data_IF_978436005204
#
_entry.id   IF_978436005204
#
_cell.length_a   1.000
_cell.length_b   1.000
_cell.length_c   1.000
_cell.angle_alpha   90.00
_cell.angle_beta   90.00
_cell.angle_gamma   90.00
#
_symmetry.space_group_name_H-M   'P 1'
#
loop_
_entity.id
_entity.type
_entity.pdbx_description
1 polymer ?
#
# COMPACT_ATOMS: atom_id res chain seq x y z
N UNK A 1 -22.88 -10.71 -12.26
CA UNK A 1 -22.65 -11.56 -11.20
C UNK A 1 -21.05 -11.88 -11.12
N UNK A 2 -20.57 -12.35 -12.23
CA UNK A 2 -19.48 -13.10 -12.42
C UNK A 2 -18.29 -12.28 -11.71
N UNK A 3 -18.16 -10.54 -11.69
CA UNK A 3 -17.17 -10.10 -11.46
C UNK A 3 -17.19 -9.95 -9.88
N UNK A 4 -18.42 -10.22 -9.73
CA UNK A 4 -18.29 -10.72 -7.73
C UNK A 4 -18.53 -12.00 -7.15
N UNK A 5 -17.80 -12.66 -8.34
CA UNK A 5 -17.50 -14.25 -8.01
C UNK A 5 -18.51 -15.13 -8.23
N UNK A 6 -19.67 -14.91 -8.24
CA UNK A 6 -20.89 -15.24 -8.53
C UNK A 6 -21.03 -15.90 -9.94
N UNK A 7 -21.12 -17.65 -9.39
CA UNK A 7 -20.52 -18.39 -11.43
C UNK A 7 -22.22 -18.73 -12.02
N UNK A 8 -22.69 -18.76 -11.27
CA UNK A 8 -24.49 -19.33 -11.27
C UNK A 8 -25.35 -18.84 -10.51
N UNK A 9 -26.49 -18.21 -10.65
CA UNK A 9 -27.41 -17.55 -10.29
C UNK A 9 -28.66 -18.49 -9.45
N UNK A 10 -28.89 -19.77 -10.03
CA UNK A 10 -29.42 -20.55 -9.61
C UNK A 10 -28.98 -21.54 -8.46
N UNK A 11 -28.33 -21.37 -7.88
CA UNK A 11 -27.24 -21.89 -7.04
C UNK A 11 -26.86 -20.80 -5.73
N UNK A 12 -27.10 -20.55 -4.90
CA UNK A 12 -27.40 -19.47 -4.14
C UNK A 12 -26.14 -20.17 -2.94
N UNK A 13 -25.48 -19.83 -2.31
CA UNK A 13 -24.77 -19.92 -0.69
C UNK A 13 -25.54 -20.39 -0.18
N UNK A 14 -26.67 -19.29 0.50
CA UNK A 14 -27.70 -19.39 1.15
C UNK A 14 -29.08 -18.78 1.18
N UNK A 15 -29.92 -19.87 1.06
CA UNK A 15 -31.65 -19.28 1.29
C UNK A 15 -31.73 -20.26 -0.14
N UNK A 16 -32.86 -19.68 -0.76
CA UNK A 16 -33.63 -20.42 -2.05
C UNK A 16 -33.12 -20.02 -3.00
N UNK A 17 -33.28 -20.35 -4.56
CA UNK A 17 -32.81 -19.68 -5.95
C UNK A 17 -33.97 -19.41 -5.97
N UNK A 18 -33.97 -17.84 -6.96
CA UNK A 18 -34.83 -17.25 -7.19
C UNK A 18 -35.13 -17.42 -8.69
N UNK A 19 -36.22 -17.33 -9.43
CA UNK A 19 -36.72 -17.43 -10.51
C UNK A 19 -36.50 -15.90 -11.23
N UNK A 20 -35.59 -15.85 -12.58
CA UNK A 20 -35.99 -14.44 -13.46
C UNK A 20 -36.72 -14.45 -14.40
N UNK A 21 -37.43 -13.60 -14.55
CA UNK A 21 -38.14 -13.51 -15.83
C UNK A 21 -37.07 -12.18 -17.59
N UNK A 22 -37.65 -12.63 -18.51
CA UNK A 22 -36.77 -11.81 -19.56
C UNK A 22 -37.11 -10.80 -18.90
N UNK A 23 -36.17 -9.53 -19.16
CA UNK A 23 -35.62 -8.23 -18.77
C UNK A 23 -35.28 -7.69 -17.07
N UNK A 24 -35.36 -8.75 -16.26
CA UNK A 24 -34.95 -9.21 -14.90
C UNK A 24 -33.14 -8.48 -14.94
N UNK A 25 -33.00 -7.92 -13.95
CA UNK A 25 -31.90 -7.41 -13.55
C UNK A 25 -31.15 -7.87 -12.39
N UNK A 26 -30.39 -8.76 -12.34
CA UNK A 26 -30.27 -8.98 -10.77
C UNK A 26 -29.38 -7.92 -9.95
N UNK A 27 -29.90 -7.81 -8.72
CA UNK A 27 -29.37 -6.50 -7.89
C UNK A 27 -28.42 -6.99 -6.67
N UNK A 28 -27.63 -7.20 -5.89
CA UNK A 28 -27.19 -7.79 -4.74
C UNK A 28 -27.01 -6.35 -3.81
N UNK A 29 -26.71 -7.04 -2.21
CA UNK A 29 -27.33 -6.07 -1.23
C UNK A 29 -26.46 -7.06 -0.50
N UNK A 30 -25.53 -5.83 0.47
CA UNK A 30 -24.71 -6.29 2.09
C UNK A 30 -26.07 -7.20 2.87
N UNK A 31 -25.84 -8.21 3.58
CA UNK A 31 -26.81 -8.97 4.13
C UNK A 31 -25.82 -9.12 5.50
N UNK A 32 -26.63 -9.45 6.70
CA UNK A 32 -26.29 -9.84 8.01
C UNK A 32 -25.18 -11.12 8.10
N UNK A 33 -25.94 -12.15 6.97
CA UNK A 33 -24.94 -13.12 6.84
C UNK A 33 -23.44 -13.22 6.44
N UNK A 34 -22.72 -11.89 5.89
CA UNK A 34 -21.42 -11.85 5.97
C UNK A 34 -20.66 -11.22 8.09
N UNK A 35 -21.99 -11.44 8.88
CA UNK A 35 -21.17 -11.93 10.15
C UNK A 35 -21.01 -13.10 10.27
N UNK A 36 -21.91 -13.93 9.70
CA UNK A 36 -21.54 -15.38 9.89
C UNK A 36 -20.68 -16.33 9.40
N UNK A 37 -20.32 -15.52 8.28
CA UNK A 37 -19.45 -16.37 7.36
C UNK A 37 -17.88 -15.52 8.31
N UNK A 38 -17.74 -14.75 8.51
CA UNK A 38 -16.41 -14.17 8.79
C UNK A 38 -16.46 -14.74 10.48
N UNK A 39 -17.31 -15.02 11.63
CA UNK A 39 -17.43 -15.63 12.62
C UNK A 39 -16.86 -17.13 12.06
N UNK A 40 -17.41 -17.72 11.09
CA UNK A 40 -16.88 -19.57 11.08
C UNK A 40 -15.68 -19.36 10.36
N UNK A 41 -15.47 -18.28 9.69
CA UNK A 41 -13.39 -18.33 9.64
C UNK A 41 -13.02 -17.84 10.24
N UNK A 42 -13.34 -16.86 10.98
CA UNK A 42 -12.73 -16.61 12.48
C UNK A 42 -11.80 -17.98 13.15
N UNK A 43 -12.87 -19.21 12.75
CA UNK A 43 -12.40 -20.30 14.00
C UNK A 43 -12.43 -20.08 15.33
N UNK A 44 -13.64 -19.17 15.76
CA UNK A 44 -13.58 -18.90 16.96
C UNK A 44 -14.13 -19.90 18.04
N UNK A 45 -13.19 -20.06 19.37
CA UNK A 45 -13.94 -21.43 20.20
C UNK A 45 -15.53 -21.48 20.53
N UNK A 46 -16.24 -20.46 20.62
CA UNK A 46 -17.70 -20.00 21.04
C UNK A 46 -17.91 -19.10 20.59
N UNK A 47 -18.95 -18.91 19.62
CA UNK A 47 -19.70 -17.64 18.91
C UNK A 47 -21.13 -18.13 18.65
N UNK A 48 -22.30 -17.33 18.89
CA UNK A 48 -23.78 -17.11 18.70
C UNK A 48 -24.24 -16.34 17.59
N UNK A 49 -24.97 -16.81 16.90
CA UNK A 49 -25.98 -16.36 15.26
C UNK A 49 -26.89 -16.59 15.35
N UNK A 50 -28.28 -15.90 14.78
CA UNK A 50 -29.47 -16.19 14.23
C UNK A 50 -29.54 -17.36 13.18
N UNK A 51 -30.43 -18.40 13.57
CA UNK A 51 -30.89 -19.01 12.63
C UNK A 51 -31.53 -18.36 11.21
N UNK A 52 -30.95 -19.11 9.90
CA UNK A 52 -31.77 -18.32 8.79
C UNK A 52 -33.05 -18.36 9.24
N UNK A 53 -34.09 -16.98 8.62
CA UNK A 53 -34.96 -16.65 8.64
C UNK A 53 -35.75 -16.29 10.13
N UNK A 54 -35.00 -15.91 11.20
CA UNK A 54 -35.31 -15.79 12.82
C UNK A 54 -34.38 -15.13 13.25
N UNK A 55 -34.71 -13.86 12.53
CA UNK A 55 -34.06 -12.22 13.27
C UNK A 55 -34.70 -12.35 14.06
N UNK A 56 -33.85 -11.55 15.05
CA UNK A 56 -34.41 -10.58 16.28
C UNK A 56 -35.32 -9.44 15.93
N UNK A 57 -36.43 -10.11 16.17
CA UNK A 57 -37.44 -8.93 15.90
C UNK A 57 -37.10 -7.34 17.13
N UNK A 58 -37.39 -6.58 17.01
CA UNK A 58 -37.44 -5.09 17.81
C UNK A 58 -38.35 -4.31 17.56
N UNK A 59 -38.71 -3.64 18.74
CA UNK A 59 -39.57 -2.25 18.67
C UNK A 59 -38.69 -1.18 17.72
N UNK A 60 -37.74 -1.24 17.73
CA UNK A 60 -37.00 -0.12 16.59
C UNK A 60 -37.79 -0.20 15.66
N UNK A 61 -38.39 0.57 14.84
CA UNK A 61 -39.19 0.87 13.64
C UNK A 61 -38.43 1.01 12.41
N UNK A 62 -38.52 0.65 11.41
CA UNK A 62 -37.99 0.39 10.39
C UNK A 62 -37.77 1.80 9.83
N UNK A 63 -36.91 2.30 9.53
CA UNK A 63 -37.28 3.42 8.79
C UNK A 63 -37.74 3.47 7.45
N UNK A 64 -38.47 3.86 7.23
CA UNK A 64 -39.38 4.05 5.51
C UNK A 64 -38.67 4.78 4.67
N UNK A 65 -37.58 3.73 3.86
CA UNK A 65 -37.28 4.66 2.90
C UNK A 65 -38.32 5.42 2.48
N UNK A 66 -38.66 6.50 2.64
CA UNK A 66 -39.39 7.61 1.69
C UNK A 66 -38.50 7.91 0.57
N UNK A 67 -38.87 8.14 -0.82
CA UNK A 67 -38.04 8.80 -1.45
C UNK A 67 -36.67 9.29 -1.07
N UNK A 68 -35.45 9.28 -1.78
CA UNK A 68 -34.33 9.38 -1.18
C UNK A 68 -33.91 10.79 -0.96
N UNK A 69 -34.24 11.13 0.50
CA UNK A 69 -34.08 12.24 1.44
C UNK A 69 -33.69 13.53 0.24
N UNK A 70 -34.82 14.61 -0.38
CA UNK A 70 -34.47 15.83 0.04
C UNK A 70 -34.09 16.30 1.06
N UNK A 71 -32.95 16.61 1.52
CA UNK A 71 -32.63 17.41 2.54
C UNK A 71 -32.95 17.10 4.25
N UNK A 72 -32.52 15.92 4.74
CA UNK A 72 -32.16 16.09 5.85
C UNK A 72 -31.13 17.57 6.01
N UNK A 73 -31.62 18.07 6.86
CA UNK A 73 -30.76 19.24 7.66
C UNK A 73 -29.81 18.62 8.02
N UNK A 74 -28.97 18.04 7.25
CA UNK A 74 -27.36 17.64 8.06
C UNK A 74 -26.71 18.67 8.98
N UNK A 75 -26.86 18.47 10.10
CA UNK A 75 -25.52 19.05 10.70
C UNK A 75 -24.13 18.32 10.12
N UNK A 76 -22.92 18.91 10.14
CA UNK A 76 -22.19 18.30 9.47
C UNK A 76 -21.03 17.43 10.02
N UNK A 77 -21.79 16.85 10.79
CA UNK A 77 -21.44 15.17 11.45
C UNK A 77 -21.89 14.14 10.45
N UNK A 78 -23.12 14.13 9.57
CA UNK A 78 -23.43 13.27 8.49
C UNK A 78 -23.12 13.01 7.28
N UNK A 79 -22.35 13.94 7.10
CA UNK A 79 -21.68 13.78 5.62
C UNK A 79 -20.30 13.17 5.44
N UNK A 80 -19.61 13.56 6.91
CA UNK A 80 -18.19 12.99 7.46
C UNK A 80 -18.02 11.59 7.75
N UNK A 81 -19.01 11.18 7.75
CA UNK A 81 -19.59 10.06 8.54
C UNK A 81 -19.67 8.90 7.24
N UNK A 82 -20.15 9.27 6.23
CA UNK A 82 -20.86 8.71 5.13
C UNK A 82 -19.70 7.91 4.35
N UNK A 83 -19.74 6.31 4.21
CA UNK A 83 -18.52 5.62 3.71
C UNK A 83 -18.14 6.09 1.92
N UNK A 84 -16.99 5.73 1.40
CA UNK A 84 -16.54 5.95 0.05
C UNK A 84 -16.39 4.56 -0.12
N UNK A 85 -16.17 3.99 -1.35
CA UNK A 85 -15.57 2.80 -2.10
C UNK A 85 -14.50 3.75 -2.57
N UNK A 86 -13.42 2.57 -2.79
CA UNK A 86 -12.31 2.92 -3.47
C UNK A 86 -11.52 1.63 -3.94
N UNK A 87 -11.17 1.69 -5.04
CA UNK A 87 -10.58 1.04 -5.91
C UNK A 87 -9.27 0.53 -5.52
N UNK A 88 -8.98 -0.28 -4.39
CA UNK A 88 -7.42 -0.25 -4.52
C UNK A 88 -6.52 -1.13 -5.35
N UNK A 89 -6.58 -2.27 -5.85
CA UNK A 89 -6.46 -2.96 -7.06
C UNK A 89 -6.70 -3.25 -7.96
N UNK A 90 -6.76 -3.78 -8.86
CA UNK A 90 -7.61 -4.10 -10.43
C UNK A 90 -6.89 -5.48 -10.38
N UNK A 91 -6.20 -6.57 -9.93
CA UNK A 91 -5.62 -7.61 -10.41
C UNK A 91 -4.84 -8.53 -8.66
N UNK A 92 -5.34 -8.50 -8.10
CA UNK A 92 -6.76 -8.97 -7.77
C UNK A 92 -7.82 -8.01 -7.66
N UNK A 93 -8.80 -7.86 -8.29
CA UNK A 93 -9.56 -6.85 -7.78
C UNK A 93 -10.37 -6.64 -6.48
N UNK A 94 -9.78 -5.37 -6.31
CA UNK A 94 -9.86 -5.32 -4.64
C UNK A 94 -10.46 -3.56 -4.23
N UNK A 95 -11.51 -3.36 -3.71
CA UNK A 95 -12.04 -2.28 -2.65
C UNK A 95 -11.88 -1.93 -1.81
N UNK A 96 -11.92 -1.51 -1.07
CA UNK A 96 -11.82 -0.73 0.41
C UNK A 96 -12.92 0.44 0.53
N UNK A 97 -13.07 0.46 2.26
CA UNK A 97 -14.08 1.36 2.47
C UNK A 97 -13.37 2.65 3.22
N UNK A 98 -13.70 3.65 2.96
CA UNK A 98 -13.02 4.76 4.04
C UNK A 98 -14.41 5.53 4.08
N UNK A 99 -14.30 6.36 5.30
CA UNK A 99 -15.41 7.45 5.48
C UNK A 99 -14.75 8.84 4.70
N UNK A 100 -15.85 9.99 4.12
CA UNK A 100 -15.53 11.38 3.50
C UNK A 100 -14.93 11.69 3.95
N UNK A 101 -15.07 11.74 5.43
CA UNK A 101 -14.15 12.49 6.48
C UNK A 101 -13.05 12.37 6.59
N UNK A 102 -12.34 10.82 6.65
CA UNK A 102 -11.06 9.98 6.96
C UNK A 102 -10.51 10.67 5.00
N UNK A 103 -10.87 10.05 4.11
CA UNK A 103 -10.73 10.37 2.44
C UNK A 103 -10.21 12.25 2.68
N UNK A 104 -10.76 12.87 3.16
CA UNK A 104 -11.18 14.98 3.02
C UNK A 104 -9.22 14.63 4.01
N UNK A 105 -9.24 14.28 4.99
CA UNK A 105 -8.00 14.37 5.82
C UNK A 105 -7.15 13.82 5.00
N UNK A 106 -7.05 12.59 4.88
CA UNK A 106 -5.67 11.79 4.14
C UNK A 106 -5.89 13.04 2.68
N UNK A 107 -6.74 13.21 1.88
CA UNK A 107 -6.55 13.94 0.25
C UNK A 107 -5.69 15.50 0.90
N UNK A 108 -5.87 15.88 2.35
CA UNK A 108 -5.27 17.22 2.64
C UNK A 108 -3.64 17.39 3.04
N UNK A 109 -3.12 15.93 3.66
CA UNK A 109 -1.73 15.41 3.61
C UNK A 109 -1.45 15.36 2.37
N UNK A 110 -1.87 14.67 1.71
CA UNK A 110 -1.76 15.01 0.13
C UNK A 110 -1.05 16.05 -0.22
N UNK A 111 -2.12 16.85 -0.30
CA UNK A 111 -2.15 18.43 -1.12
C UNK A 111 -0.55 19.34 -0.23
N UNK A 112 -0.85 18.93 0.97
CA UNK A 112 0.21 19.39 2.00
C UNK A 112 2.01 19.03 1.62
N UNK A 113 2.14 17.91 1.43
CA UNK A 113 3.67 17.19 1.52
C UNK A 113 3.37 17.40 -0.20
N UNK A 114 3.28 17.90 -1.21
CA UNK A 114 3.51 18.82 -2.43
C UNK A 114 3.94 20.37 -2.16
N UNK A 115 4.12 20.50 -1.09
CA UNK A 115 5.08 21.38 -0.76
C UNK A 115 6.47 21.25 -1.02
N UNK A 116 6.90 22.46 -1.85
CA UNK A 116 8.18 21.98 -2.58
C UNK A 116 9.51 22.76 -2.48
N UNK A 117 9.29 23.30 -1.25
CA UNK A 117 10.79 24.09 -0.81
C UNK A 117 11.87 24.20 -1.46
N UNK A 118 12.32 22.90 -1.90
CA UNK A 118 13.57 22.80 -3.09
C UNK A 118 13.16 23.08 -4.51
N UNK A 119 12.12 23.62 -4.93
CA UNK A 119 12.16 23.97 -6.34
C UNK A 119 12.26 22.93 -7.40
N UNK A 120 11.72 21.18 -6.91
CA UNK A 120 12.62 20.10 -7.44
C UNK A 120 11.59 20.13 -8.45
N UNK A 121 10.22 20.53 -8.73
CA UNK A 121 9.34 20.36 -9.63
C UNK A 121 8.14 19.32 -9.13
N UNK A 122 8.06 19.27 -8.24
CA UNK A 122 7.62 17.43 -7.47
C UNK A 122 6.15 17.52 -7.96
N UNK A 123 5.46 19.17 -7.91
CA UNK A 123 3.94 19.50 -8.36
C UNK A 123 3.50 18.90 -9.30
N UNK A 124 4.86 18.16 -10.81
CA UNK A 124 4.61 17.69 -11.98
C UNK A 124 4.59 16.29 -11.94
N UNK A 125 5.04 15.86 -10.66
CA UNK A 125 5.30 14.51 -10.41
C UNK A 125 3.89 13.83 -9.66
N UNK A 126 3.24 14.43 -9.33
CA UNK A 126 2.28 14.23 -8.44
C UNK A 126 0.73 13.66 -8.80
N UNK A 127 0.46 12.71 -8.53
CA UNK A 127 -0.45 11.47 -9.08
C UNK A 127 -1.72 11.50 -8.02
N UNK A 128 -2.66 12.65 -8.06
CA UNK A 128 -3.74 13.19 -7.26
C UNK A 128 -4.15 11.42 -6.89
N UNK A 129 -4.41 11.30 -4.95
CA UNK A 129 -5.40 10.41 -4.57
C UNK A 129 -4.11 9.03 -4.65
N UNK A 130 -3.07 8.93 -4.86
CA UNK A 130 -2.56 7.88 -4.45
C UNK A 130 -1.76 7.22 -3.43
N UNK A 131 -1.52 9.19 -2.33
CA UNK A 131 -1.68 8.61 -0.87
C UNK A 131 -2.77 8.01 -0.49
N UNK A 132 -4.36 7.87 -0.46
CA UNK A 132 -5.33 7.83 -0.32
C UNK A 132 -5.07 5.90 -0.73
N UNK A 133 -4.89 5.21 -1.87
CA UNK A 133 -5.36 4.20 -2.48
C UNK A 133 -3.82 3.25 -1.38
N UNK A 134 -2.69 4.06 -1.17
CA UNK A 134 -1.59 3.50 -0.85
C UNK A 134 -1.97 2.87 0.66
N UNK A 135 -2.52 4.21 1.58
CA UNK A 135 -3.24 3.95 2.74
C UNK A 135 -4.23 2.52 2.91
N UNK A 136 -5.04 3.08 2.07
CA UNK A 136 -5.44 1.85 2.11
C UNK A 136 -5.62 0.23 1.50
N UNK A 137 -4.47 0.10 1.04
CA UNK A 137 -3.69 -0.99 0.36
C UNK A 137 -3.12 -1.54 1.73
N UNK A 138 -2.19 -0.83 2.22
CA UNK A 138 -1.28 -0.90 3.82
C UNK A 138 -2.27 -1.04 4.58
N UNK A 139 -3.69 -0.61 5.11
CA UNK A 139 -4.71 -0.99 5.96
C UNK A 139 -4.89 -2.81 5.81
N UNK A 140 -4.73 -3.03 4.67
CA UNK A 140 -5.63 -4.72 4.41
C UNK A 140 -4.24 -5.61 4.54
N UNK A 141 -2.80 -4.81 4.68
CA UNK A 141 -1.45 -5.82 4.33
C UNK A 141 -1.49 -6.62 5.80
N UNK A 142 -0.91 -7.63 5.86
CA UNK A 142 -0.38 -8.07 7.28
C UNK A 142 1.04 -7.87 7.59
N UNK A 143 1.66 -7.68 6.49
CA UNK A 143 3.51 -7.77 6.38
C UNK A 143 4.16 -7.45 5.46
N UNK A 144 4.72 -5.93 6.12
CA UNK A 144 5.32 -4.82 4.78
C UNK A 144 6.76 -4.72 5.38
N UNK A 145 7.46 -5.08 4.31
CA UNK A 145 8.93 -4.89 3.94
C UNK A 145 8.88 -3.12 3.84
N UNK A 146 9.80 -2.57 4.52
CA UNK A 146 9.83 -0.69 4.07
C UNK A 146 11.37 -1.26 3.80
N UNK A 147 11.34 -0.25 2.49
CA UNK A 147 12.99 -0.17 1.78
C UNK A 147 13.36 1.14 1.86
N UNK A 148 14.39 1.14 2.30
CA UNK A 148 15.26 2.52 2.54
C UNK A 148 16.49 2.85 2.29
N UNK A 149 16.96 4.20 1.69
CA UNK A 149 18.74 4.03 1.78
C UNK A 149 19.19 4.44 0.59
N UNK A 150 19.44 5.54 0.27
CA UNK A 150 19.84 6.34 -0.61
C UNK A 150 21.76 7.27 -0.72
N UNK A 151 22.41 5.98 -1.31
CA UNK A 151 23.63 6.67 -1.30
C UNK A 151 24.35 7.77 -2.26
N UNK A 152 23.83 8.45 -1.93
CA UNK A 152 24.30 10.52 -2.84
C UNK A 152 24.96 10.98 -2.66
N UNK A 153 25.91 10.45 -1.41
CA UNK A 153 26.88 11.70 -1.18
C UNK A 153 28.68 10.68 -1.39
N UNK A 154 28.78 10.39 -2.63
CA UNK A 154 30.04 9.61 -3.00
C UNK A 154 31.16 10.01 -2.89
N UNK A 155 31.31 10.71 -1.94
CA UNK A 155 32.74 11.06 -1.43
C UNK A 155 32.75 11.48 0.56
N UNK A 156 31.98 10.46 0.92
CA UNK A 156 31.53 10.15 2.38
C UNK A 156 31.49 9.46 2.54
N UNK A 157 31.78 9.22 4.02
CA UNK A 157 31.66 7.62 4.54
C UNK A 157 31.09 7.60 5.78
N UNK A 158 29.70 7.25 6.15
CA UNK A 158 28.93 6.61 5.35
C UNK A 158 28.48 7.01 3.99
N UNK A 159 28.22 6.93 2.91
CA UNK A 159 27.89 7.81 1.23
C UNK A 159 26.47 7.95 1.58
N UNK A 160 25.52 7.70 2.37
CA UNK A 160 23.96 7.85 2.96
C UNK A 160 23.81 9.11 2.95
N UNK A 161 22.36 9.49 2.71
CA UNK A 161 21.65 10.34 3.27
C UNK A 161 21.14 10.53 4.24
N UNK A 162 20.15 11.56 4.89
CA UNK A 162 19.32 11.58 6.26
C UNK A 162 17.83 11.17 5.57
N UNK A 163 17.72 11.93 4.79
CA UNK A 163 16.58 11.44 3.95
C UNK A 163 15.67 9.76 3.54
N UNK A 164 14.37 9.49 4.06
CA UNK A 164 14.29 8.14 4.20
C UNK A 164 13.85 7.09 4.93
N UNK A 165 15.31 7.12 5.93
CA UNK A 165 15.18 6.13 6.89
C UNK A 165 14.50 7.00 8.48
N UNK A 166 14.20 8.04 8.72
CA UNK A 166 13.38 8.62 9.77
C UNK A 166 12.13 8.29 9.05
N UNK A 167 11.77 8.36 7.91
CA UNK A 167 10.32 8.49 7.55
C UNK A 167 9.69 6.79 7.73
N UNK A 168 11.24 5.65 7.40
CA UNK A 168 10.67 4.35 7.42
C UNK A 168 10.57 3.54 8.93
N UNK A 169 11.17 4.72 9.65
CA UNK A 169 10.56 4.17 11.03
C UNK A 169 9.74 4.94 11.63
N UNK A 170 9.33 6.17 11.57
CA UNK A 170 8.10 6.33 11.99
C UNK A 170 6.60 5.32 11.30
N UNK A 171 7.27 4.89 9.55
CA UNK A 171 6.24 4.33 9.25
C UNK A 171 5.91 2.65 10.30
N UNK A 172 6.89 2.46 10.38
CA UNK A 172 7.42 1.12 10.98
C UNK A 172 7.27 1.04 12.67
N UNK A 173 6.95 2.24 13.18
CA UNK A 173 6.28 2.07 14.66
C UNK A 173 4.52 2.38 14.71
N UNK A 174 4.61 2.99 13.48
CA UNK A 174 2.90 3.46 13.19
C UNK A 174 2.29 1.81 12.71
N UNK A 175 2.98 0.90 11.51
CA UNK A 175 2.56 -0.55 11.06
C UNK A 175 2.60 -1.30 12.68
N UNK A 176 3.37 -1.19 13.50
CA UNK A 176 3.38 -2.43 14.07
C UNK A 176 2.38 -1.76 15.48
N UNK A 177 2.20 -0.75 15.77
CA UNK A 177 1.33 0.14 16.54
C UNK A 177 -0.39 -0.61 15.89
N UNK A 178 -0.44 -0.48 15.00
CA UNK A 178 -1.52 -1.48 14.25
C UNK A 178 -1.47 -3.26 14.16
N UNK A 179 -0.70 -3.60 14.72
CA UNK A 179 -0.67 -5.42 14.90
C UNK A 179 0.05 -5.89 13.42
N UNK A 180 0.77 -5.20 12.71
CA UNK A 180 1.09 -5.51 11.26
C UNK A 180 2.78 -5.84 11.78
N UNK A 181 3.09 -7.47 11.05
CA UNK A 181 4.45 -7.43 11.12
C UNK A 181 5.48 -6.10 9.80
N UNK A 182 6.70 -6.12 10.35
CA UNK A 182 7.21 -5.37 9.56
C UNK A 182 8.89 -5.48 9.42
N UNK A 183 9.17 -5.52 8.52
CA UNK A 183 10.54 -5.24 8.17
C UNK A 183 11.54 -4.32 7.48
N UNK A 184 12.57 -3.87 7.34
CA UNK A 184 13.18 -3.00 6.99
C UNK A 184 14.30 -3.19 5.93
N UNK A 185 14.02 -3.03 4.68
CA UNK A 185 15.66 -3.68 3.92
C UNK A 185 15.96 -2.71 3.50
N UNK A 186 17.66 -2.97 3.30
CA UNK A 186 18.42 -1.39 3.00
C UNK A 186 19.81 -2.48 2.24
N UNK A 187 20.81 -1.87 1.40
CA UNK A 187 21.73 -2.26 1.26
C UNK A 187 22.68 -2.65 2.20
N UNK A 188 23.30 -3.74 1.40
CA UNK A 188 24.07 -4.85 2.55
C UNK A 188 25.21 -3.88 3.66
N UNK A 189 25.57 -3.38 2.49
CA UNK A 189 26.82 -1.76 3.20
C UNK A 189 26.31 -1.59 3.81
N UNK A 190 24.42 -1.16 4.28
CA UNK A 190 24.34 0.09 4.93
C UNK A 190 23.22 -0.49 5.97
N UNK A 191 23.03 -1.58 5.84
CA UNK A 191 22.79 -2.80 7.03
C UNK A 191 23.17 -2.28 8.48
N UNK A 192 24.94 -2.59 8.75
CA UNK A 192 24.69 -2.06 9.99
C UNK A 192 24.52 -0.67 10.63
N UNK A 193 24.73 -0.02 9.71
CA UNK A 193 24.05 1.54 10.12
C UNK A 193 22.65 1.81 10.50
N UNK A 194 21.70 1.12 9.37
CA UNK A 194 20.79 0.49 9.94
C UNK A 194 20.50 0.01 11.12
N UNK A 195 20.56 -1.06 11.64
CA UNK A 195 20.59 -1.59 12.84
C UNK A 195 20.59 -0.80 13.92
N UNK A 196 21.85 -0.05 13.46
CA UNK A 196 22.49 1.02 14.53
C UNK A 196 21.00 2.27 14.86
N UNK A 197 20.74 2.62 13.62
CA UNK A 197 19.47 3.72 13.88
C UNK A 197 18.47 2.68 14.55
N UNK A 198 17.88 2.27 14.31
CA UNK A 198 16.69 1.39 14.84
C UNK A 198 17.25 0.55 16.32
N UNK A 199 18.31 0.80 16.68
CA UNK A 199 18.64 0.66 17.91
C UNK A 199 18.48 1.93 19.14
N UNK A 200 19.23 2.78 18.23
CA UNK A 200 18.69 4.41 19.29
C UNK A 200 17.09 4.85 19.05
N UNK A 201 16.51 4.49 17.78
CA UNK A 201 15.23 4.58 18.19
C UNK A 201 14.28 4.28 19.44
N UNK A 202 15.02 2.72 19.59
CA UNK A 202 14.64 1.98 20.87
C UNK A 202 14.82 2.66 21.98
N UNK A 203 16.20 2.86 22.08
CA UNK A 203 16.57 3.57 23.38
C UNK A 203 16.15 4.75 23.57
N UNK A 204 15.50 5.75 22.33
CA UNK A 204 14.96 7.03 22.53
C UNK A 204 13.42 6.75 22.72
N UNK A 205 12.66 5.31 22.68
CA UNK A 205 11.20 5.37 22.55
C UNK A 205 10.16 5.96 21.34
N UNK A 206 11.05 5.96 20.05
CA UNK A 206 10.59 6.02 18.87
C UNK A 206 9.96 4.50 18.41
N UNK A 207 11.12 3.68 18.65
CA UNK A 207 9.80 2.09 18.64
C UNK A 207 10.09 1.56 19.82
N UNK A 208 8.85 0.69 19.98
CA UNK A 208 8.76 -0.17 21.48
C UNK A 208 9.34 -1.58 21.13
N UNK A 209 9.51 -2.14 19.89
CA UNK A 209 10.01 -3.78 20.02
C UNK A 209 10.66 -3.19 18.44
N UNK A 210 11.45 -4.08 18.94
CA UNK A 210 12.93 -4.28 17.67
C UNK A 210 12.32 -4.76 16.44
N UNK A 211 12.57 -4.04 15.18
CA UNK A 211 12.27 -3.99 13.86
C UNK A 211 13.58 -4.40 12.83
N UNK A 212 13.16 -6.05 12.28
CA UNK A 212 14.58 -6.76 12.08
C UNK A 212 15.03 -5.73 10.62
N UNK A 213 16.33 -5.84 10.36
CA UNK A 213 17.19 -5.18 9.14
C UNK A 213 17.15 -6.48 8.09
N UNK A 214 16.97 -6.84 7.36
CA UNK A 214 17.01 -7.56 6.37
C UNK A 214 18.12 -6.98 4.93
N UNK A 215 18.35 -7.97 4.56
CA UNK A 215 19.59 -7.72 3.45
C UNK A 215 18.91 -8.54 2.05
N UNK A 216 18.82 -8.67 0.89
CA UNK A 216 18.99 -9.53 -0.20
C UNK A 216 20.15 -10.32 -0.10
N UNK A 217 20.07 -11.30 -0.55
CA UNK A 217 22.04 -12.38 -1.11
C UNK A 217 21.60 -12.10 -2.47
N UNK A 218 22.81 -11.90 -3.02
CA UNK A 218 22.76 -11.72 -4.61
C UNK A 218 21.75 -10.96 -5.36
N UNK A 219 21.99 -11.33 -6.87
CA UNK A 219 21.45 -10.35 -7.59
C UNK A 219 20.34 -11.13 -8.48
N UNK A 220 19.19 -10.58 -9.35
CA UNK A 220 18.21 -10.76 -10.27
C UNK A 220 17.37 -11.49 -9.70
N UNK A 221 16.46 -12.39 -10.41
CA UNK A 221 14.88 -12.39 -10.30
C UNK A 221 15.19 -14.14 -9.36
N UNK A 222 15.74 -14.85 -9.31
CA UNK A 222 16.63 -16.00 -8.05
C UNK A 222 16.32 -15.30 -6.52
N UNK A 223 17.58 -14.84 -6.49
CA UNK A 223 17.88 -13.76 -5.81
C UNK A 223 16.25 -13.29 -5.16
N UNK A 224 15.74 -12.52 -5.42
CA UNK A 224 14.42 -11.76 -5.46
C UNK A 224 13.34 -12.82 -5.37
N UNK A 225 13.39 -13.43 -6.06
CA UNK A 225 12.17 -15.31 -5.24
C UNK A 225 12.62 -15.61 -3.84
N UNK A 226 13.93 -15.90 -3.87
CA UNK A 226 14.71 -16.27 -2.47
C UNK A 226 14.23 -15.48 -0.98
N UNK A 227 14.38 -14.28 -1.39
CA UNK A 227 13.98 -12.96 -0.71
C UNK A 227 12.59 -12.97 -0.61
N UNK A 228 11.57 -12.80 -1.17
CA UNK A 228 10.06 -12.70 -1.32
C UNK A 228 9.69 -13.32 -0.92
N UNK A 229 9.78 -14.52 -1.49
CA UNK A 229 9.08 -15.71 -1.07
C UNK A 229 9.49 -17.06 -0.12
N UNK A 230 8.58 -17.43 0.38
CA UNK A 230 8.78 -18.93 1.44
C UNK A 230 7.85 -19.68 1.21
N UNK A 231 8.72 -21.01 1.55
CA UNK A 231 7.67 -22.05 1.24
C UNK A 231 6.41 -22.14 2.00
N UNK A 232 5.05 -22.67 1.10
CA UNK A 232 3.61 -22.14 1.79
C UNK A 232 2.97 -23.92 1.41
N UNK A 233 2.06 -24.13 2.34
CA UNK A 233 1.24 -25.22 2.31
C UNK A 233 0.89 -25.96 0.79
N UNK A 234 0.33 -24.69 -0.08
CA UNK A 234 -0.19 -24.42 -1.63
C UNK A 234 1.05 -24.48 -2.13
N UNK A 235 2.18 -24.22 -1.85
CA UNK A 235 3.36 -23.64 -2.76
C UNK A 235 3.93 -22.21 -2.44
N UNK A 236 5.16 -21.48 -3.32
CA UNK A 236 5.32 -20.18 -2.49
C UNK A 236 4.35 -19.61 -2.61
N UNK A 237 4.78 -18.71 -1.09
CA UNK A 237 4.06 -17.50 -0.80
C UNK A 237 4.61 -16.45 -0.29
N UNK A 238 3.71 -15.19 -0.75
CA UNK A 238 5.68 -13.93 0.13
C UNK A 238 5.40 -13.72 1.10
N UNK A 239 6.71 -13.52 1.76
CA UNK A 239 6.54 -13.19 3.11
C UNK A 239 6.04 -11.68 3.44
N UNK A 240 5.90 -10.76 2.69
CA UNK A 240 5.50 -9.31 2.46
C UNK A 240 3.93 -9.04 1.36
N UNK A 241 3.48 -8.81 2.03
CA UNK A 241 2.35 -8.56 1.60
C UNK A 241 1.72 -7.07 0.77
N UNK A 242 3.17 -5.88 1.02
CA UNK A 242 2.90 -5.26 0.86
C UNK A 242 4.63 -4.18 1.11
N UNK A 243 5.28 -3.99 -0.17
CA UNK A 243 6.79 -3.41 -0.36
C UNK A 243 6.54 -1.84 -0.22
N UNK A 244 7.35 -1.25 0.72
CA UNK A 244 7.20 0.51 0.66
C UNK A 244 8.48 0.64 0.27
N UNK A 245 8.76 1.38 -0.69
CA UNK A 245 10.33 2.16 -0.95
C UNK A 245 10.22 3.52 -0.44
N UNK A 246 11.02 3.70 0.21
CA UNK A 246 11.01 5.45 1.42
C UNK A 246 12.21 5.75 0.66
N UNK A 247 12.41 6.73 -0.42
CA UNK A 247 13.94 7.16 -0.50
C UNK A 247 14.49 6.04 -0.71
N UNK A 248 14.39 5.54 -1.46
CA UNK A 248 15.29 4.04 -1.93
C UNK A 248 15.88 4.59 -3.54
N UNK A 249 16.74 4.64 -4.10
CA UNK A 249 17.72 4.75 -5.15
C UNK A 249 17.28 3.38 -5.92
N UNK A 250 16.55 3.90 -7.21
CA UNK A 250 16.09 3.42 -8.41
C UNK A 250 16.76 2.81 -9.57
N UNK A 251 16.84 1.91 -10.47
CA UNK A 251 17.41 2.07 -11.78
C UNK A 251 15.99 2.41 -12.47
N UNK A 252 17.07 3.40 -13.40
CA UNK A 252 16.76 3.86 -14.42
C UNK A 252 16.67 3.45 -15.65
N UNK A 253 16.22 3.93 -17.26
CA UNK A 253 16.17 2.66 -18.02
C UNK A 253 17.19 1.84 -18.37
N UNK A 254 18.62 2.61 -18.26
CA UNK A 254 19.93 2.06 -18.89
C UNK A 254 20.46 1.14 -17.62
N UNK A 255 19.42 0.20 -16.63
CA UNK A 255 20.22 -0.28 -15.54
C UNK A 255 20.89 0.26 -14.81
N UNK A 256 21.31 1.23 -14.71
CA UNK A 256 22.13 2.00 -13.85
C UNK A 256 21.37 3.10 -12.90
N UNK A 257 21.86 3.04 -12.11
CA UNK A 257 21.41 4.29 -10.72
C UNK A 257 21.84 5.54 -10.74
N UNK A 258 21.50 6.49 -10.89
CA UNK A 258 21.98 8.03 -10.81
C UNK A 258 21.59 8.57 -9.42
N UNK A 259 22.01 9.52 -8.56
CA UNK A 259 21.66 10.42 -8.04
C UNK A 259 21.32 12.12 -8.86
N UNK A 260 20.68 12.45 -8.11
CA UNK A 260 20.18 14.03 -8.96
C UNK A 260 21.26 14.82 -9.73
N UNK A 261 22.28 14.62 -9.44
CA UNK A 261 23.17 14.92 -10.26
C UNK A 261 23.96 14.35 -11.19
N UNK A 262 23.36 13.53 -11.72
CA UNK A 262 23.26 12.23 -12.87
C UNK A 262 25.02 11.57 -12.33
N UNK A 263 25.27 11.67 -11.41
CA UNK A 263 26.45 10.65 -10.56
C UNK A 263 25.64 9.26 -10.80
N UNK A 264 26.78 8.78 -11.74
CA UNK A 264 25.90 6.68 -11.10
C UNK A 264 26.74 6.70 -10.21
N UNK A 265 25.74 5.89 -9.02
CA UNK A 265 25.74 5.55 -7.56
C UNK A 265 25.67 3.69 -8.24
N UNK A 266 25.53 3.29 -8.84
CA UNK A 266 24.84 1.60 -8.76
C UNK A 266 26.12 0.44 -8.17
N UNK A 267 27.45 1.15 -8.30
CA UNK A 267 28.21 0.43 -7.48
C UNK A 267 28.17 0.82 -6.02
N UNK A 268 27.33 1.72 -5.24
CA UNK A 268 26.76 1.64 -3.60
C UNK A 268 25.40 0.95 -3.56
N UNK A 269 24.66 0.47 -4.48
CA UNK A 269 23.11 -0.01 -4.67
C UNK A 269 22.90 -1.33 -4.69
N UNK A 270 22.56 -2.19 -4.19
CA UNK A 270 22.57 -3.51 -4.44
C UNK A 270 20.56 -3.48 -4.55
N UNK A 271 20.51 -4.58 -5.80
CA UNK A 271 19.24 -4.45 -7.11
C UNK A 271 18.03 -4.61 -6.26
N UNK A 272 17.58 -3.96 -4.94
CA UNK A 272 16.30 -4.03 -4.73
C UNK A 272 15.09 -4.22 -5.16
N UNK A 273 15.13 -3.22 -6.57
CA UNK A 273 14.07 -3.26 -7.55
C UNK A 273 13.74 -4.36 -7.97
N UNK A 274 14.43 -5.39 -7.91
CA UNK A 274 13.88 -6.75 -8.73
C UNK A 274 13.10 -7.50 -7.30
N UNK A 275 13.08 -6.97 -6.60
CA UNK A 275 11.57 -6.98 -5.76
C UNK A 275 10.45 -6.43 -6.25
N UNK A 276 10.47 -5.22 -6.82
CA UNK A 276 9.18 -4.56 -6.92
C UNK A 276 8.94 -4.94 -8.74
N UNK A 277 9.91 -5.28 -9.41
CA UNK A 277 9.57 -6.48 -10.76
C UNK A 277 8.59 -7.99 -10.48
N UNK A 278 9.61 -8.60 -9.11
CA UNK A 278 8.90 -9.70 -9.09
C UNK A 278 7.40 -9.71 -8.51
N UNK A 279 7.07 -8.54 -7.39
CA UNK A 279 5.75 -8.04 -6.73
C UNK A 279 4.80 -8.00 -8.04
N UNK A 280 4.94 -7.28 -8.95
CA UNK A 280 4.38 -7.05 -9.73
C UNK A 280 3.52 -8.62 -10.66
N UNK A 281 4.44 -9.28 -10.46
CA UNK A 281 3.74 -10.78 -11.44
C UNK A 281 3.22 -11.53 -10.21
N UNK A 282 3.25 -11.33 -8.45
CA UNK A 282 3.12 -12.11 -7.94
C UNK A 282 2.03 -11.59 -6.93
N UNK A 283 0.68 -12.39 -6.68
CA UNK A 283 -0.79 -12.17 -6.42
C UNK A 283 -0.29 -11.77 -4.81
N UNK A 284 -0.97 -11.08 -4.15
CA UNK A 284 -1.29 -10.43 -3.27
C UNK A 284 -0.65 -9.63 -2.84
N UNK A 285 0.56 -9.23 -3.34
CA UNK A 285 1.65 -8.32 -3.36
C UNK A 285 1.57 -6.90 -3.59
N UNK A 286 1.31 -5.85 -3.06
CA UNK A 286 0.99 -4.58 -3.47
C UNK A 286 2.32 -3.76 -2.95
N UNK A 287 3.15 -2.55 -4.00
CA UNK A 287 4.25 -1.81 -4.12
C UNK A 287 3.61 -0.27 -3.97
N UNK A 288 4.33 0.23 -3.21
CA UNK A 288 4.24 2.10 -2.85
C UNK A 288 6.15 2.30 -3.31
N UNK A 289 6.11 3.01 -4.14
CA UNK A 289 7.02 4.07 -3.93
C UNK A 289 6.85 5.59 -3.43
N UNK A 290 7.61 6.10 -2.52
CA UNK A 290 7.96 7.26 -1.65
C UNK A 290 8.90 8.13 -2.26
N UNK A 291 8.92 9.19 -2.99
CA UNK A 291 10.05 9.54 -3.46
C UNK A 291 10.27 11.59 -4.09
N UNK A 292 11.12 12.10 -3.80
CA UNK A 292 11.01 13.30 -3.74
C UNK A 292 11.77 13.98 -5.42
N UNK A 293 12.72 13.18 -6.05
CA UNK A 293 13.46 13.27 -7.21
C UNK A 293 13.17 12.45 -8.85
N UNK A 294 12.47 11.73 -8.81
CA UNK A 294 11.80 10.82 -9.70
C UNK A 294 13.16 9.93 -10.15
N UNK A 295 14.05 9.87 -9.20
CA UNK A 295 15.15 8.92 -9.28
C UNK A 295 15.27 7.94 -8.49
N UNK A 296 13.71 7.87 -7.15
CA UNK A 296 13.50 6.67 -6.72
C UNK A 296 12.36 5.52 -6.78
N UNK A 297 13.10 4.66 -6.17
CA UNK A 297 11.95 2.97 -7.22
C UNK A 297 10.73 3.51 -6.29
N UNK A 298 9.95 3.18 -7.43
CA UNK A 298 8.55 3.30 -7.95
C UNK A 298 8.44 4.51 -8.35
N UNK A 299 9.40 5.40 -8.69
CA UNK A 299 8.99 6.44 -9.45
C UNK A 299 8.53 6.54 -11.37
N UNK A 300 8.67 5.12 -11.70
CA UNK A 300 8.85 4.67 -13.09
C UNK A 300 7.40 4.95 -13.58
N UNK A 301 6.11 5.08 -12.56
CA UNK A 301 4.67 5.64 -12.96
C UNK A 301 5.03 6.64 -13.40
N UNK A 302 5.28 7.63 -13.17
CA UNK A 302 5.66 9.43 -13.37
C UNK A 302 7.07 9.48 -14.05
N UNK A 303 7.66 8.59 -14.53
CA UNK A 303 9.15 9.04 -15.46
C UNK A 303 8.67 9.57 -16.67
N UNK A 304 7.98 10.11 -17.45
CA UNK A 304 7.34 10.74 -18.51
C UNK A 304 7.44 11.92 -17.30
N UNK A 305 6.86 12.51 -16.74
CA UNK A 305 6.58 13.56 -16.22
C UNK A 305 8.47 13.93 -15.59
N UNK A 306 8.99 13.21 -14.69
CA UNK A 306 10.30 13.49 -14.67
C UNK A 306 11.14 14.00 -15.72
N UNK A 307 11.36 12.95 -16.80
CA UNK A 307 11.99 13.32 -17.90
C UNK A 307 11.59 14.92 -18.48
N UNK A 308 10.55 15.07 -18.43
CA UNK A 308 9.69 16.30 -18.89
C UNK A 308 10.10 17.71 -17.74
N UNK A 309 10.37 17.70 -16.55
CA UNK A 309 10.15 18.55 -15.43
C UNK A 309 11.30 18.70 -14.40
N UNK A 310 11.49 17.39 -14.27
CA UNK A 310 13.01 17.23 -13.60
C UNK A 310 14.15 17.55 -14.08
N UNK A 311 15.07 18.00 -13.36
CA UNK A 311 16.70 18.57 -14.02
C UNK A 311 17.43 17.32 -14.11
N UNK A 312 17.97 16.65 -15.43
CA UNK A 312 18.80 15.62 -15.58
C UNK A 312 17.43 14.50 -15.66
N UNK A 313 16.57 14.93 -15.75
CA UNK A 313 15.43 13.39 -15.33
C UNK A 313 15.47 12.83 -16.71
N UNK A 314 15.68 13.06 -17.65
CA UNK A 314 16.45 12.37 -19.25
C UNK A 314 17.49 10.87 -18.45
N UNK A 315 18.05 11.30 -17.92
CA UNK A 315 19.08 10.69 -17.66
C UNK A 315 18.86 10.07 -16.10
N UNK A 316 18.56 10.52 -15.10
CA UNK A 316 17.90 9.99 -13.44
C UNK A 316 16.92 9.53 -13.53
N UNK A 317 15.59 9.31 -14.70
CA UNK A 317 14.40 9.38 -13.83
C UNK A 317 14.18 7.92 -14.29
N UNK A 318 13.63 6.80 -12.80
CA UNK A 318 13.44 5.55 -12.74
C UNK A 318 12.41 4.99 -13.61
N UNK A 319 13.05 4.03 -14.12
CA UNK A 319 12.23 2.78 -14.84
C UNK A 319 11.00 2.07 -13.99
N UNK A 320 11.20 2.16 -13.10
CA UNK A 320 10.95 1.03 -12.13
C UNK A 320 9.42 1.46 -11.70
N UNK A 321 8.04 1.14 -11.75
CA UNK A 321 6.93 2.11 -11.31
C UNK A 321 6.42 0.93 -10.35
N UNK A 322 5.73 1.41 -9.15
CA UNK A 322 4.83 0.85 -7.95
C UNK A 322 3.53 1.20 -8.29
N UNK A 323 2.70 0.08 -8.12
CA UNK A 323 1.34 0.63 -7.67
C UNK A 323 0.90 1.46 -7.36
N UNK A 324 1.42 1.76 -6.31
CA UNK A 324 1.03 3.43 -6.14
C UNK A 324 2.36 4.39 -5.72
N UNK A 325 2.68 5.41 -6.52
CA UNK A 325 3.49 6.49 -6.21
C UNK A 325 2.92 7.71 -5.49
N UNK A 326 4.03 8.13 -4.48
CA UNK A 326 3.46 9.06 -3.35
C UNK A 326 4.38 9.99 -3.74
N UNK A 327 4.67 11.06 -4.27
CA UNK A 327 5.97 12.52 -4.09
C UNK A 327 5.56 13.43 -3.22
N UNK A 328 6.58 13.70 -2.25
CA UNK A 328 6.72 14.73 -1.16
C UNK A 328 8.18 15.47 -1.80
N UNK A 329 7.96 16.59 -0.83
CA UNK A 329 8.71 17.94 -0.89
C UNK A 329 9.21 18.10 -0.46
#
# INVERSE_FOLDING_TARGET
>A
PGLLGIRDLSAPDFGDSVSSDPGDVPVFWACGVTGVEAVQSAHLALAFTHAPGCMFVTDVKGQSAGPAPEHREEGEEGEAGAPEVVCVSQDPLRYSLVSVGAASAVHALERHVQLDPGSRGIKHLHVPGELLRAALSLSHSRSVLLITGFPTHVTQQPPEETDGPPGALAMAAALRALGKRVALATDARAAGLMRDIVTDALREGVLDEEVPVVTMEGRGQDAARAFLLEDGPEGPTPRYDHLVAIERAGAAADGCYYNARKINIGHLVDPLDELFWLARDTRGVSTTGIGDGGNELGMGRVSEAVRAHVKNGDVIACAVPADFTITTG
#
